data_IF_532586856090
#
_entry.id   IF_532586856090
#
_cell.length_a   1.000
_cell.length_b   1.000
_cell.length_c   1.000
_cell.angle_alpha   90.00
_cell.angle_beta   90.00
_cell.angle_gamma   90.00
#
_symmetry.space_group_name_H-M   'P 1'
#
loop_
_entity.id
_entity.type
_entity.pdbx_description
1 polymer ?
#
# COMPACT_ATOMS: atom_id res chain seq x y z
N UNK A 1 12.65 -7.76 -16.82
CA UNK A 1 11.89 -6.08 -16.27
C UNK A 1 10.59 -6.51 -16.19
N UNK A 2 9.86 -7.10 -15.33
CA UNK A 2 8.37 -7.13 -15.91
C UNK A 2 7.80 -5.45 -15.66
N UNK A 3 6.02 -5.82 -16.32
CA UNK A 3 5.51 -4.54 -16.86
C UNK A 3 5.19 -3.79 -15.25
N UNK A 4 5.32 -4.26 -14.05
CA UNK A 4 4.68 -4.05 -13.22
C UNK A 4 5.98 -3.07 -12.80
N UNK A 5 7.37 -3.57 -12.89
CA UNK A 5 8.58 -3.04 -12.54
C UNK A 5 8.61 -1.81 -13.15
N UNK A 6 8.52 -1.77 -14.27
CA UNK A 6 8.67 -0.68 -15.28
C UNK A 6 7.48 0.67 -14.20
N UNK A 7 6.61 0.13 -14.33
CA UNK A 7 5.42 0.79 -13.28
C UNK A 7 6.22 1.46 -12.13
N UNK A 8 6.50 0.48 -11.60
CA UNK A 8 7.63 0.62 -9.78
C UNK A 8 8.58 2.04 -10.24
N UNK A 9 9.64 1.80 -11.11
CA UNK A 9 10.21 2.36 -11.46
C UNK A 9 10.11 4.01 -12.32
N UNK A 10 9.34 3.90 -13.15
CA UNK A 10 8.59 5.13 -13.20
C UNK A 10 8.34 5.90 -11.58
N UNK A 11 7.29 5.37 -11.03
CA UNK A 11 7.32 6.47 -10.07
C UNK A 11 8.57 6.75 -9.16
N UNK A 12 9.08 5.92 -8.77
CA UNK A 12 10.75 6.56 -8.67
C UNK A 12 11.10 7.46 -9.01
N UNK A 13 11.98 7.10 -10.41
CA UNK A 13 12.28 8.26 -11.32
C UNK A 13 11.19 9.73 -10.72
N UNK A 14 10.25 9.90 -10.78
CA UNK A 14 9.47 11.15 -10.90
C UNK A 14 9.77 11.67 -9.53
N UNK A 15 9.78 10.64 -8.16
CA UNK A 15 9.92 10.50 -6.64
C UNK A 15 11.45 11.27 -6.92
N UNK A 16 12.26 10.92 -7.14
CA UNK A 16 13.66 11.52 -7.37
C UNK A 16 13.57 12.70 -7.86
N UNK A 17 13.52 12.83 -9.57
CA UNK A 17 13.31 14.37 -9.71
C UNK A 17 12.50 15.40 -9.12
N UNK A 18 11.38 15.48 -8.54
CA UNK A 18 10.97 16.02 -7.59
C UNK A 18 11.79 16.55 -6.27
N UNK A 19 12.46 15.41 -5.80
CA UNK A 19 13.34 15.74 -4.67
C UNK A 19 14.27 16.55 -5.19
N UNK A 20 15.01 16.37 -6.45
CA UNK A 20 16.44 16.89 -6.54
C UNK A 20 15.92 18.65 -7.08
N UNK A 21 14.66 18.64 -7.26
CA UNK A 21 13.82 19.74 -7.65
C UNK A 21 13.87 21.02 -6.44
N UNK A 22 13.45 19.99 -5.41
CA UNK A 22 13.04 20.64 -4.11
C UNK A 22 14.49 21.53 -3.53
N UNK A 23 15.12 19.75 -3.85
CA UNK A 23 17.25 20.13 -3.11
C UNK A 23 17.48 21.28 -3.85
N UNK A 24 17.49 21.36 -5.07
CA UNK A 24 17.84 22.50 -5.86
C UNK A 24 17.25 24.11 -5.53
N UNK A 25 16.27 24.07 -4.97
CA UNK A 25 15.57 24.93 -4.62
C UNK A 25 15.60 25.30 -3.09
N UNK A 26 15.83 24.48 -2.20
CA UNK A 26 16.47 24.78 -0.87
C UNK A 26 17.40 24.88 -0.22
N UNK A 27 18.53 24.69 -1.51
CA UNK A 27 19.56 25.18 -1.00
C UNK A 27 20.25 24.26 0.05
N UNK A 28 20.65 25.11 0.90
CA UNK A 28 21.21 25.33 2.93
C UNK A 28 19.72 24.53 3.44
N UNK A 29 18.85 25.19 2.98
CA UNK A 29 17.96 24.26 3.65
C UNK A 29 17.37 22.84 3.51
N UNK A 30 17.92 22.40 3.04
CA UNK A 30 17.32 20.73 2.18
C UNK A 30 18.65 20.20 3.43
N UNK A 31 18.11 18.90 4.34
CA UNK A 31 18.44 18.24 5.16
C UNK A 31 18.79 17.04 4.37
N UNK A 32 20.24 16.63 3.92
CA UNK A 32 20.39 15.39 3.20
C UNK A 32 20.80 14.37 3.96
N UNK A 33 19.72 13.14 3.73
CA UNK A 33 19.64 12.18 4.76
C UNK A 33 19.65 10.71 3.69
N UNK A 34 19.60 11.21 2.53
CA UNK A 34 19.83 10.14 1.22
C UNK A 34 17.91 9.22 1.49
N UNK A 35 16.91 9.82 1.97
CA UNK A 35 15.78 9.35 1.84
C UNK A 35 15.05 9.22 0.36
N UNK A 36 14.62 7.98 0.12
CA UNK A 36 13.62 8.21 -0.87
C UNK A 36 12.35 8.70 -1.25
N UNK A 37 11.80 9.05 0.31
CA UNK A 37 10.61 9.92 0.42
C UNK A 37 10.93 11.26 1.43
N UNK A 38 11.59 11.90 1.51
CA UNK A 38 11.84 13.17 2.08
C UNK A 38 10.63 13.94 1.90
N UNK A 39 10.93 14.67 3.55
CA UNK A 39 10.07 16.00 3.62
C UNK A 39 10.27 16.90 2.76
N UNK A 40 9.14 17.23 1.58
CA UNK A 40 9.15 18.17 1.06
C UNK A 40 9.59 19.96 1.53
N UNK A 41 9.60 20.67 0.67
CA UNK A 41 9.51 22.43 1.26
C UNK A 41 8.25 22.80 1.58
N UNK A 42 6.71 21.71 1.09
CA UNK A 42 5.37 22.91 0.90
C UNK A 42 5.13 22.35 2.40
N UNK A 43 4.59 23.76 2.79
CA UNK A 43 3.72 23.66 4.39
C UNK A 43 5.01 23.97 5.43
N UNK A 44 6.23 24.39 5.42
CA UNK A 44 7.27 23.93 6.42
C UNK A 44 6.54 24.93 7.51
N UNK A 45 6.80 23.89 8.71
CA UNK A 45 6.27 24.53 10.02
C UNK A 45 7.71 25.52 10.59
N UNK A 46 7.57 26.16 11.22
CA UNK A 46 8.71 26.07 12.53
C UNK A 46 8.57 25.28 13.93
N UNK A 47 8.52 24.37 14.15
CA UNK A 47 8.21 22.95 14.67
C UNK A 47 9.59 22.14 14.73
N UNK A 48 10.77 22.99 14.34
CA UNK A 48 12.30 22.36 14.08
C UNK A 48 12.16 21.09 13.35
N UNK A 49 11.33 20.60 12.09
CA UNK A 49 11.55 19.60 10.95
C UNK A 49 11.93 20.65 9.96
N UNK A 50 12.77 20.09 8.65
CA UNK A 50 13.72 20.33 8.22
C UNK A 50 12.86 19.99 6.54
N UNK A 51 12.83 20.41 5.51
CA UNK A 51 13.32 19.57 4.46
C UNK A 51 14.07 18.67 4.30
N UNK A 52 13.57 17.52 3.95
CA UNK A 52 14.85 16.75 3.85
C UNK A 52 15.16 15.26 4.56
N UNK A 53 14.07 16.17 5.76
CA UNK A 53 13.58 15.00 7.05
C UNK A 53 12.85 13.71 6.60
N UNK A 54 12.65 12.98 7.88
CA UNK A 54 11.30 12.03 7.30
C UNK A 54 10.38 12.84 7.00
N UNK A 55 9.14 12.10 6.79
CA UNK A 55 7.71 12.24 6.68
C UNK A 55 6.91 12.48 7.45
N UNK A 56 6.38 13.41 8.05
CA UNK A 56 5.55 12.65 8.80
C UNK A 56 4.33 11.98 8.83
N UNK A 57 3.91 11.16 9.46
CA UNK A 57 2.48 10.24 9.22
C UNK A 57 1.58 10.98 9.32
N UNK A 58 1.20 12.07 10.42
CA UNK A 58 0.00 13.03 9.86
C UNK A 58 -0.38 13.77 8.28
N UNK A 59 0.94 14.30 8.04
CA UNK A 59 1.25 14.79 6.55
C UNK A 59 0.68 13.52 5.58
N UNK A 60 1.06 12.24 5.60
CA UNK A 60 1.29 11.34 4.84
C UNK A 60 -0.42 10.91 4.73
N UNK A 61 -1.01 10.77 6.18
CA UNK A 61 -2.42 10.39 5.92
C UNK A 61 -3.00 12.12 5.53
N UNK A 62 -2.92 13.23 5.42
CA UNK A 62 -3.54 14.26 4.99
C UNK A 62 -3.11 14.21 3.45
N UNK A 63 -2.35 14.19 3.19
CA UNK A 63 -1.72 13.74 1.22
C UNK A 63 -2.81 12.28 0.76
N UNK A 64 -2.77 11.75 1.54
CA UNK A 64 -4.00 10.54 1.59
C UNK A 64 -5.58 10.95 1.41
N UNK A 65 -5.56 11.49 1.99
CA UNK A 65 -7.22 11.95 1.81
C UNK A 65 -7.50 12.26 1.03
N UNK A 66 -7.12 13.31 0.28
CA UNK A 66 -6.63 14.08 -0.84
C UNK A 66 -6.91 13.64 -2.07
N UNK A 67 -5.81 12.10 -1.90
CA UNK A 67 -5.91 11.22 -3.33
C UNK A 67 -7.01 10.29 -3.30
N UNK A 68 -7.60 10.15 -2.10
CA UNK A 68 -8.53 9.20 -1.77
C UNK A 68 -9.82 9.35 -2.08
N UNK A 69 -10.39 10.89 -1.99
CA UNK A 69 -11.37 11.86 -2.71
C UNK A 69 -11.20 11.87 -4.21
N UNK A 70 -10.30 12.05 -4.86
CA UNK A 70 -9.80 12.27 -6.22
C UNK A 70 -9.99 10.90 -6.81
N UNK A 71 -9.98 9.36 -6.34
CA UNK A 71 -10.25 8.28 -6.55
C UNK A 71 -11.42 7.55 -6.46
N UNK A 72 -12.42 8.53 -5.92
CA UNK A 72 -13.84 8.14 -5.50
C UNK A 72 -13.60 7.28 -4.41
N UNK A 73 -13.10 6.83 -3.58
CA UNK A 73 -12.38 6.09 -2.59
C UNK A 73 -13.56 6.48 -1.20
N UNK A 74 -14.25 4.96 -0.62
CA UNK A 74 -14.71 5.27 0.30
C UNK A 74 -14.04 6.36 1.71
N UNK A 75 -15.00 7.18 2.44
CA UNK A 75 -14.36 8.33 3.34
C UNK A 75 -13.75 7.00 4.47
N UNK A 76 -13.61 5.94 4.92
CA UNK A 76 -13.74 5.02 6.00
C UNK A 76 -12.07 4.56 4.96
N UNK A 77 -11.83 4.83 4.43
CA UNK A 77 -10.86 4.20 3.50
C UNK A 77 -9.32 4.68 3.77
N UNK A 78 -8.23 4.23 4.64
CA UNK A 78 -7.29 4.72 5.02
C UNK A 78 -5.96 4.62 4.49
N UNK A 79 -5.09 5.20 4.68
CA UNK A 79 -3.50 4.25 3.87
C UNK A 79 -3.32 2.82 4.78
N UNK A 80 -3.41 2.40 5.80
CA UNK A 80 -3.71 1.21 6.54
C UNK A 80 -4.40 -0.26 5.33
N UNK A 81 -5.81 0.18 4.73
CA UNK A 81 -6.00 -0.45 4.77
C UNK A 81 -5.53 -0.86 2.84
N UNK A 82 -4.58 -0.19 2.68
CA UNK A 82 -3.44 -0.57 1.29
C UNK A 82 -3.00 -1.98 1.58
N UNK A 83 -2.45 -2.14 2.79
CA UNK A 83 -1.71 -2.86 3.59
C UNK A 83 -2.40 -4.18 3.54
N UNK A 84 -3.60 -3.90 4.10
CA UNK A 84 -4.65 -4.78 4.37
C UNK A 84 -5.03 -5.52 2.51
N UNK A 85 -5.26 -4.46 1.40
CA UNK A 85 -5.69 -5.35 0.27
C UNK A 85 -3.96 -5.76 -0.16
N UNK A 86 -2.95 -5.53 -0.17
CA UNK A 86 -1.66 -6.01 -0.31
C UNK A 86 -1.67 -7.99 -0.02
N UNK A 87 -1.98 -7.55 1.43
CA UNK A 87 -1.98 -9.07 1.83
C UNK A 87 -3.11 -9.93 1.97
N UNK A 88 -4.47 -8.94 1.34
CA UNK A 88 -5.29 -10.36 0.99
C UNK A 88 -4.86 -10.66 -0.56
N UNK A 89 -4.46 -9.96 -1.58
CA UNK A 89 -3.95 -10.44 -2.49
C UNK A 89 -2.96 -11.22 -2.82
N UNK A 90 -2.31 -11.17 -1.88
CA UNK A 90 -1.18 -12.35 -1.90
C UNK A 90 -1.50 -13.76 -1.54
N UNK A 91 -2.25 -13.36 -0.47
CA UNK A 91 -3.26 -14.74 0.19
C UNK A 91 -3.99 -15.42 -1.52
N UNK A 92 -4.92 -14.81 -1.53
CA UNK A 92 -5.68 -15.16 -3.21
C UNK A 92 -4.98 -15.27 -4.04
N UNK A 93 -4.09 -15.07 -4.33
CA UNK A 93 -2.66 -15.56 -5.33
C UNK A 93 -2.21 -16.69 -4.56
N UNK A 94 -2.59 -17.30 -3.44
CA UNK A 94 -2.02 -18.31 -2.89
C UNK A 94 -0.57 -18.67 -2.81
N UNK A 95 -0.01 -17.15 -2.47
CA UNK A 95 1.33 -17.02 -1.68
C UNK A 95 1.22 -17.61 -0.38
N UNK A 96 2.34 -17.92 -0.10
CA UNK A 96 2.48 -18.43 1.17
C UNK A 96 2.08 -17.67 2.18
N UNK A 97 1.26 -18.05 3.31
CA UNK A 97 1.09 -17.49 4.49
C UNK A 97 2.39 -16.84 5.20
N UNK A 98 2.95 -17.64 5.75
CA UNK A 98 4.64 -17.39 6.18
C UNK A 98 5.12 -16.04 5.47
N UNK A 99 5.43 -16.30 4.20
CA UNK A 99 6.42 -15.25 3.48
C UNK A 99 5.39 -13.85 3.68
N UNK A 100 4.03 -14.33 3.11
CA UNK A 100 3.41 -12.68 3.34
C UNK A 100 3.10 -12.21 4.42
N UNK A 101 3.20 -13.07 5.52
CA UNK A 101 3.58 -12.89 6.94
C UNK A 101 4.78 -11.83 7.58
N UNK A 102 5.63 -12.23 6.76
CA UNK A 102 6.64 -11.71 6.83
C UNK A 102 7.60 -10.70 6.33
N UNK A 103 6.64 -10.87 4.92
CA UNK A 103 6.97 -9.13 4.04
C UNK A 103 6.35 -7.98 4.59
N UNK A 104 5.33 -8.39 5.39
CA UNK A 104 4.72 -7.28 6.32
C UNK A 104 5.09 -7.05 7.34
N UNK A 105 6.13 -7.82 8.15
CA UNK A 105 6.27 -8.17 9.45
C UNK A 105 4.71 -8.03 10.65
N UNK A 106 4.26 -9.36 10.22
CA UNK A 106 3.30 -9.29 11.33
C UNK A 106 4.31 -9.99 12.33
N UNK A 107 3.74 -10.16 13.91
CA UNK A 107 4.26 -11.11 14.64
C UNK A 107 4.17 -12.14 14.31
N UNK A 108 2.99 -12.90 13.73
CA UNK A 108 3.17 -14.40 13.26
C UNK A 108 2.32 -14.61 12.17
N UNK A 109 2.29 -15.38 11.57
CA UNK A 109 1.97 -15.97 10.50
C UNK A 109 0.28 -16.19 11.02
N UNK A 110 0.22 -16.87 12.37
CA UNK A 110 -1.58 -17.00 12.77
C UNK A 110 -2.29 -15.54 13.38
N UNK A 111 -1.31 -14.54 13.04
CA UNK A 111 -1.86 -13.29 13.06
C UNK A 111 -2.45 -13.07 12.25
N UNK A 112 -1.62 -12.81 10.51
CA UNK A 112 -2.14 -13.08 9.36
C UNK A 112 -3.37 -13.38 8.72
N UNK A 113 -3.01 -14.87 9.18
CA UNK A 113 -4.73 -15.66 9.01
C UNK A 113 -6.26 -15.65 9.83
N UNK A 114 -5.38 -15.51 11.10
CA UNK A 114 -6.75 -14.90 11.99
C UNK A 114 -7.50 -12.82 11.85
N UNK A 115 -6.58 -12.31 11.04
CA UNK A 115 -6.95 -11.35 10.23
C UNK A 115 -7.55 -11.10 9.12
N UNK A 116 -6.88 -12.41 8.06
CA UNK A 116 -7.28 -12.33 6.90
C UNK A 116 -7.87 -13.57 6.21
N UNK A 117 -8.04 -14.54 7.03
CA UNK A 117 -8.53 -15.85 6.83
C UNK A 117 -9.62 -16.03 6.57
N UNK A 118 -10.78 -14.76 6.78
CA UNK A 118 -11.99 -14.90 7.17
C UNK A 118 -12.73 -14.39 5.74
N UNK A 119 -11.97 -13.80 4.63
CA UNK A 119 -12.39 -13.61 3.29
C UNK A 119 -12.52 -14.78 2.62
N UNK A 120 -11.35 -15.75 2.85
CA UNK A 120 -11.58 -17.05 2.25
C UNK A 120 -12.46 -18.70 2.52
N UNK A 121 -13.25 -17.93 3.70
CA UNK A 121 -14.21 -18.57 3.34
C UNK A 121 -15.54 -17.97 2.24
N UNK A 122 -15.54 -16.72 2.55
CA UNK A 122 -16.60 -16.38 1.10
C UNK A 122 -16.01 -16.61 0.17
N UNK A 123 -14.56 -16.51 -0.23
CA UNK A 123 -13.84 -16.66 -1.51
C UNK A 123 -13.78 -18.33 -1.78
N UNK A 124 -13.92 -18.89 -0.83
CA UNK A 124 -13.92 -20.50 -0.89
C UNK A 124 -15.82 -20.82 -1.03
N UNK A 125 -16.57 -20.29 -0.41
CA UNK A 125 -17.98 -20.77 -0.41
C UNK A 125 -18.07 -20.12 -2.56
N UNK A 126 -17.71 -18.74 -3.03
CA UNK A 126 -17.95 -18.37 -4.01
C UNK A 126 -17.20 -19.06 -5.31
N UNK A 127 -16.13 -19.76 -4.52
CA UNK A 127 -15.13 -20.87 -6.25
C UNK A 127 -16.12 -22.34 -5.68
N UNK A 128 -16.14 -23.00 -4.35
CA UNK A 128 -17.54 -24.01 -4.28
C UNK A 128 -18.57 -23.69 -5.12
N UNK A 129 -19.61 -22.79 -5.01
CA UNK A 129 -20.78 -22.32 -5.44
C UNK A 129 -20.65 -22.11 -6.98
N UNK A 130 -19.74 -21.53 -7.55
CA UNK A 130 -19.18 -21.54 -9.11
C UNK A 130 -18.81 -22.92 -9.33
N UNK A 131 -17.81 -24.10 -8.79
CA UNK A 131 -17.53 -25.32 -9.14
C UNK A 131 -19.08 -26.50 -9.14
N UNK A 132 -19.79 -26.13 -8.17
CA UNK A 132 -21.43 -27.09 -8.32
C UNK A 132 -21.66 -26.92 -9.52
N UNK A 133 -21.88 -25.63 -10.02
CA UNK A 133 -22.42 -25.37 -11.45
C UNK A 133 -21.38 -25.84 -12.61
N UNK A 134 -20.46 -26.51 -12.57
CA UNK A 134 -19.63 -27.02 -13.40
C UNK A 134 -19.94 -28.54 -13.04
N UNK A 135 -19.74 -28.75 -12.09
CA UNK A 135 -20.28 -30.41 -12.01
C UNK A 135 -21.48 -31.00 -11.99
N UNK A 136 -22.52 -30.22 -12.61
CA UNK A 136 -23.60 -30.73 -13.27
C UNK A 136 -24.74 -31.18 -11.96
N UNK A 137 -24.61 -30.49 -10.76
CA UNK A 137 -25.45 -31.01 -9.80
C UNK A 137 -26.87 -30.23 -9.95
N UNK A 138 -26.47 -29.46 -10.92
CA UNK A 138 -27.70 -28.10 -10.32
C UNK A 138 -29.36 -28.75 -11.02
N UNK A 139 -29.47 -29.91 -11.35
CA UNK A 139 -30.77 -30.75 -11.61
C UNK A 139 -31.00 -32.69 -10.88
N UNK A 140 -30.41 -32.48 -9.95
CA UNK A 140 -31.00 -33.56 -8.89
C UNK A 140 -32.04 -32.67 -8.12
N UNK A 141 -33.07 -32.86 -8.70
CA UNK A 141 -34.02 -32.70 -7.36
C UNK A 141 -34.88 -32.97 -6.28
#
# INVERSE_FOLDING_TARGET
MGKDDQALMKVLKIQWERQQAWKSQLGSRWNEQGLVFARDGYMLRNDGLRPGDPQDAGQVSARWRTVRTRLDLPKDFRVHDWRHSKVTNDLEAGENPVEVSANVRHASPGYTMKQYGKRRVEGALRLASGTAQRIGLGNVT
#
